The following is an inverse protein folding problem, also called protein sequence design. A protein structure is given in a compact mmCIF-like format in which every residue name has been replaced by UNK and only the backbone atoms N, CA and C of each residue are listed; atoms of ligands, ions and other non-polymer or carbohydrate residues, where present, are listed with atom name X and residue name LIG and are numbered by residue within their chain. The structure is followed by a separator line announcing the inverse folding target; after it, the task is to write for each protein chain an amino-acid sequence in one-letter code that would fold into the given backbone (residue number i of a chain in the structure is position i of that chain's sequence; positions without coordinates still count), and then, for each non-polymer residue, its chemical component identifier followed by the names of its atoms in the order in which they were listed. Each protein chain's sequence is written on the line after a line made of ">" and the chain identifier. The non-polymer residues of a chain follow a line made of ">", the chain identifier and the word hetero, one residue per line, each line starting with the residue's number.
data_IF_272981048540
#
_entry.id   IF_272981048540
#
_cell.length_a   1.000
_cell.length_b   1.000
_cell.length_c   1.000
_cell.angle_alpha   90.00
_cell.angle_beta   90.00
_cell.angle_gamma   90.00
#
_symmetry.space_group_name_H-M   'P 1'
#
loop_
_entity.id
_entity.type
_entity.pdbx_description
1 polymer ?
#
# COMPACT_ATOMS: atom_id res chain seq x y z
N UNK A 1 -22.60 20.33 -9.87
CA UNK A 1 -23.15 18.85 -9.69
C UNK A 1 -22.41 18.38 -8.94
N UNK A 2 -22.45 17.97 -7.49
CA UNK A 2 -21.70 16.96 -7.31
C UNK A 2 -20.85 15.33 -7.53
N UNK A 3 -20.58 14.98 -7.93
CA UNK A 3 -20.56 13.93 -8.02
C UNK A 3 -20.79 12.88 -6.37
N UNK A 4 -21.67 11.93 -6.83
CA UNK A 4 -21.77 11.19 -5.20
C UNK A 4 -20.66 10.27 -4.98
N UNK A 5 -19.54 10.84 -4.50
CA UNK A 5 -18.80 9.81 -3.38
C UNK A 5 -18.73 9.43 -2.32
N UNK A 6 -17.68 8.29 -2.21
CA UNK A 6 -18.10 7.45 -1.23
C UNK A 6 -17.98 8.00 0.04
N UNK A 7 -18.87 7.71 1.00
CA UNK A 7 -18.69 7.74 2.10
C UNK A 7 -17.41 7.93 2.98
N UNK A 8 -16.51 6.70 3.08
CA UNK A 8 -15.42 6.75 3.28
C UNK A 8 -13.99 7.72 2.57
N UNK A 9 -14.66 8.03 1.26
CA UNK A 9 -13.95 9.21 0.76
C UNK A 9 -13.94 10.56 1.31
N UNK A 10 -14.64 10.78 2.03
CA UNK A 10 -14.54 12.00 3.01
C UNK A 10 -13.21 12.02 4.40
N UNK A 11 -13.01 10.69 4.47
CA UNK A 11 -12.32 10.06 5.67
C UNK A 11 -11.14 10.12 5.37
N UNK A 12 -10.61 9.72 4.13
CA UNK A 12 -9.32 9.25 3.89
C UNK A 12 -8.93 10.87 3.28
N UNK A 13 -10.28 11.66 2.64
CA UNK A 13 -9.52 13.07 1.84
C UNK A 13 -9.09 13.88 3.34
N UNK A 14 -9.89 13.77 4.42
CA UNK A 14 -9.25 14.59 5.39
C UNK A 14 -7.89 14.18 6.17
N UNK A 15 -7.91 13.27 6.03
CA UNK A 15 -6.33 12.33 6.46
C UNK A 15 -5.33 12.24 5.70
N UNK A 16 -5.32 12.78 4.62
CA UNK A 16 -4.45 11.97 3.54
C UNK A 16 -3.27 12.79 3.41
N UNK A 17 -2.45 13.36 4.38
CA UNK A 17 -1.24 13.70 4.76
C UNK A 17 -0.52 13.03 6.10
N UNK A 18 -1.68 12.81 6.65
CA UNK A 18 -1.46 11.67 7.49
C UNK A 18 -0.96 10.47 7.38
N UNK A 19 -1.95 10.05 6.62
CA UNK A 19 -1.78 8.77 5.81
C UNK A 19 -1.03 8.56 5.02
N UNK A 20 -0.31 9.32 3.84
CA UNK A 20 0.90 10.10 3.20
C UNK A 20 2.33 9.64 4.12
N UNK A 21 2.03 9.93 5.48
CA UNK A 21 3.34 10.07 6.34
C UNK A 21 3.59 9.01 6.81
N UNK A 22 2.11 8.18 6.53
CA UNK A 22 2.74 6.87 7.27
C UNK A 22 3.16 5.79 6.48
N UNK A 23 2.12 6.06 5.35
CA UNK A 23 2.87 4.91 4.66
C UNK A 23 4.34 5.35 3.65
N UNK A 24 5.08 6.50 3.97
CA UNK A 24 6.09 6.82 4.01
C UNK A 24 7.16 6.11 4.84
N UNK A 25 6.45 6.33 5.99
CA UNK A 25 7.90 5.56 7.34
C UNK A 25 7.54 4.21 6.92
N UNK A 26 6.68 3.42 6.87
CA UNK A 26 6.20 2.15 5.99
C UNK A 26 7.26 2.05 4.68
N UNK A 27 7.49 2.31 4.16
CA UNK A 27 7.91 2.36 2.57
C UNK A 27 9.66 2.21 2.74
N UNK A 28 10.21 3.30 3.81
CA UNK A 28 11.40 3.26 4.12
C UNK A 28 11.52 1.88 5.11
N UNK A 29 11.13 1.77 5.71
CA UNK A 29 10.94 0.39 6.90
C UNK A 29 10.94 -0.93 5.91
N UNK A 30 10.09 -1.06 5.06
CA UNK A 30 10.20 -2.11 4.32
C UNK A 30 11.16 -2.10 3.07
N UNK A 31 11.63 -1.30 2.76
CA UNK A 31 13.09 -0.83 1.64
C UNK A 31 14.18 -1.44 2.54
N UNK A 32 14.14 -0.63 3.97
CA UNK A 32 15.21 -1.43 4.62
C UNK A 32 15.55 -2.85 5.03
N UNK A 33 13.68 -3.48 5.58
CA UNK A 33 14.34 -4.94 5.65
C UNK A 33 14.40 -5.84 4.68
N UNK A 34 13.81 -5.68 3.64
CA UNK A 34 13.67 -6.33 2.57
C UNK A 34 14.52 -6.11 1.24
N UNK A 35 14.85 -4.68 0.55
CA UNK A 35 15.32 -4.30 -0.71
C UNK A 35 16.57 -4.24 -0.55
N UNK A 36 17.30 -3.30 0.63
CA UNK A 36 18.57 -3.61 1.15
C UNK A 36 19.04 -4.50 1.35
N UNK A 37 18.49 -5.77 2.31
CA UNK A 37 18.86 -7.41 1.92
C UNK A 37 19.17 -8.28 0.47
N UNK A 38 18.72 -7.72 -0.04
CA UNK A 38 18.21 -8.66 -1.22
C UNK A 38 18.56 -7.88 -2.71
N UNK A 39 18.02 -6.64 -3.06
CA UNK A 39 18.41 -6.25 -4.64
C UNK A 39 19.84 -4.98 -4.47
N UNK A 40 19.63 -4.73 -2.91
CA UNK A 40 20.88 -3.84 -2.82
C UNK A 40 22.45 -4.88 -2.53
N UNK A 41 22.04 -5.57 -1.87
CA UNK A 41 23.55 -6.89 -1.68
C UNK A 41 23.47 -7.11 -3.07
N UNK A 42 22.98 -7.89 -4.40
CA UNK A 42 23.05 -7.69 -5.42
C UNK A 42 23.73 -6.77 -5.72
N UNK A 43 23.25 -5.93 -6.01
CA UNK A 43 23.57 -4.67 -6.92
C UNK A 43 25.30 -3.86 -6.57
N UNK A 44 25.98 -4.03 -5.02
CA UNK A 44 26.52 -3.78 -4.36
C UNK A 44 27.87 -4.82 -4.19
N UNK A 45 27.16 -5.58 -4.94
CA UNK A 45 28.36 -6.98 -4.82
C UNK A 45 28.60 -7.50 -3.37
N UNK A 46 27.86 -7.68 -2.73
CA UNK A 46 27.37 -8.22 -1.20
C UNK A 46 26.83 -9.91 -1.58
N UNK A 47 26.75 -10.09 -0.34
CA UNK A 47 25.62 -12.25 -1.02
C UNK A 47 24.56 -11.71 -0.27
N UNK A 48 23.55 -11.49 -1.26
CA UNK A 48 22.14 -11.46 -1.72
C UNK A 48 21.35 -12.52 -0.96
N UNK A 49 20.46 -11.91 0.42
CA UNK A 49 19.84 -13.23 1.23
C UNK A 49 18.58 -13.36 0.67
N UNK A 50 18.06 -14.85 0.91
CA UNK A 50 16.66 -15.29 0.39
C UNK A 50 15.98 -14.97 0.94
N UNK A 51 15.10 -14.07 -0.08
CA UNK A 51 13.89 -13.42 0.10
C UNK A 51 12.73 -14.03 0.77
N UNK A 52 12.20 -15.19 0.66
CA UNK A 52 11.33 -16.38 1.39
C UNK A 52 12.20 -16.71 2.71
N UNK A 53 13.30 -16.39 2.48
CA UNK A 53 13.83 -16.95 4.08
C UNK A 53 13.00 -15.08 5.19
N UNK A 54 13.96 -14.26 4.67
CA UNK A 54 13.44 -13.15 5.29
C UNK A 54 11.84 -13.05 5.46
N UNK A 55 11.27 -13.19 4.27
CA UNK A 55 9.67 -12.54 4.41
C UNK A 55 8.97 -13.91 5.76
N UNK A 56 9.45 -14.79 5.71
CA UNK A 56 8.96 -16.26 6.82
C UNK A 56 9.49 -15.26 8.22
N UNK A 57 10.51 -14.75 8.10
CA UNK A 57 11.38 -15.00 9.39
C UNK A 57 10.73 -13.57 10.53
N UNK A 58 10.33 -12.22 9.05
CA UNK A 58 9.91 -11.50 9.80
C UNK A 58 8.22 -11.14 9.83
N UNK A 59 7.77 -11.49 8.59
CA UNK A 59 6.40 -11.36 9.04
C UNK A 59 5.79 -12.95 9.10
N UNK A 60 6.80 -13.95 9.61
CA UNK A 60 5.87 -14.70 10.58
C UNK A 60 5.72 -14.87 12.16
N UNK A 61 6.13 -13.51 12.63
CA UNK A 61 6.67 -13.15 13.99
C UNK A 61 4.87 -12.15 14.05
N UNK A 62 4.34 -12.50 14.85
CA UNK A 62 3.26 -12.18 14.74
C UNK A 62 2.57 -10.87 15.32
N UNK A 63 3.38 -9.95 16.06
CA UNK A 63 3.31 -8.32 16.08
C UNK A 63 3.62 -7.79 15.06
N UNK A 64 4.78 -8.12 13.99
CA UNK A 64 5.26 -7.69 12.75
C UNK A 64 4.19 -7.58 11.90
N UNK A 65 3.33 -9.21 11.73
CA UNK A 65 2.23 -9.24 10.68
C UNK A 65 1.09 -8.21 10.71
N UNK A 66 0.57 -7.93 12.36
CA UNK A 66 -0.06 -7.31 12.71
C UNK A 66 -0.27 -6.16 12.28
N UNK A 67 1.24 -5.32 12.44
CA UNK A 67 1.38 -4.16 12.47
C UNK A 67 1.44 -3.99 10.55
N UNK A 68 2.15 -4.61 9.89
CA UNK A 68 2.61 -4.45 8.28
C UNK A 68 0.75 -4.96 7.54
N UNK A 69 -0.40 -5.69 8.22
CA UNK A 69 -1.58 -5.76 8.02
C UNK A 69 -2.11 -4.36 7.96
N UNK A 70 -2.17 -3.38 9.37
CA UNK A 70 -2.48 -2.32 9.66
C UNK A 70 -1.79 -1.27 9.03
N UNK A 71 -0.81 -1.15 8.40
CA UNK A 71 0.20 -0.26 7.23
C UNK A 71 -0.61 -0.54 5.94
N UNK A 72 -0.71 -1.72 5.61
CA UNK A 72 -1.75 -2.34 4.47
C UNK A 72 -3.00 -1.43 4.45
N UNK A 73 -3.65 -1.19 5.71
CA UNK A 73 -4.97 -0.53 5.63
C UNK A 73 -4.98 0.76 5.31
N UNK A 74 -3.70 1.51 5.91
CA UNK A 74 -3.63 3.02 5.89
C UNK A 74 -2.95 3.19 4.38
N UNK A 75 -2.54 2.49 3.49
CA UNK A 75 -1.99 2.19 2.12
C UNK A 75 -3.33 2.12 1.58
N UNK A 76 -4.13 1.01 1.63
CA UNK A 76 -5.74 1.40 1.18
C UNK A 76 -6.15 2.61 1.36
N UNK A 77 -6.47 3.03 2.18
CA UNK A 77 -7.20 4.42 2.53
C UNK A 77 -6.29 5.11 1.60
N UNK A 78 -4.71 5.53 1.24
CA UNK A 78 -3.88 6.14 0.68
C UNK A 78 -4.40 6.63 -0.73
N UNK A 79 -4.61 5.18 -1.68
CA UNK A 79 -4.48 4.46 -3.14
C UNK A 79 -6.03 4.80 -3.44
N UNK A 80 -6.80 4.65 -2.49
CA UNK A 80 -7.85 4.80 -3.14
C UNK A 80 -8.83 6.31 -3.28
N UNK A 81 -7.42 7.17 -2.67
CA UNK A 81 -7.65 8.60 -2.89
C UNK A 81 -7.26 9.09 -3.82
N UNK A 82 -5.75 8.98 -3.47
CA UNK A 82 -4.61 9.37 -3.95
C UNK A 82 -4.93 9.18 -5.55
N UNK A 83 -5.07 8.02 -5.74
CA UNK A 83 -4.79 7.57 -7.45
C UNK A 83 -6.20 8.26 -8.17
N UNK A 84 -7.36 8.08 -8.29
CA UNK A 84 -8.41 9.21 -8.81
C UNK A 84 -8.11 10.75 -8.87
N UNK A 85 -7.46 11.17 -7.60
CA UNK A 85 -6.83 12.42 -7.50
C UNK A 85 -5.98 13.27 -7.92
N UNK A 86 -5.22 12.62 -8.24
CA UNK A 86 -4.06 12.75 -8.94
C UNK A 86 -4.61 12.72 -10.83
N UNK A 87 -5.09 11.98 -11.27
CA UNK A 87 -5.72 12.58 -12.38
C UNK A 87 -6.65 13.60 -12.95
N UNK A 88 -7.15 13.63 -11.75
CA UNK A 88 -7.62 14.92 -11.73
C UNK A 88 -6.34 15.63 -11.53
N UNK A 89 -5.39 16.22 -10.73
CA UNK A 89 -4.53 17.20 -10.61
C UNK A 89 -3.81 17.52 -11.84
N UNK A 90 -3.78 16.48 -12.85
CA UNK A 90 -3.22 16.04 -14.09
C UNK A 90 -4.37 16.83 -15.13
N UNK A 91 -5.29 16.60 -14.79
CA UNK A 91 -6.27 17.74 -16.14
C UNK A 91 -6.72 16.89 -16.74
N UNK A 92 -7.13 15.25 -16.43
CA UNK A 92 -7.65 14.44 -16.66
C UNK A 92 -9.27 14.15 -16.05
N UNK A 93 -10.17 15.36 -15.70
CA UNK A 93 -10.83 15.50 -15.13
C UNK A 93 -12.50 15.71 -15.49
N UNK A 94 -12.83 14.91 -16.88
CA UNK A 94 -13.88 14.88 -17.73
C UNK A 94 -14.94 14.00 -16.49
N UNK A 95 -16.23 14.54 -16.57
CA UNK A 95 -17.63 13.78 -15.96
C UNK A 95 -17.70 12.55 -16.38
N UNK A 96 -17.03 12.22 -17.11
CA UNK A 96 -17.57 10.51 -17.76
C UNK A 96 -16.04 9.72 -17.51
N UNK A 97 -14.94 10.56 -17.10
CA UNK A 97 -13.50 9.46 -16.51
C UNK A 97 -13.62 9.27 -15.10
N UNK A 98 -13.99 10.69 -14.41
CA UNK A 98 -13.80 10.66 -13.10
C UNK A 98 -14.78 9.55 -12.26
N UNK A 99 -16.21 9.19 -12.66
CA UNK A 99 -16.70 7.89 -12.24
C UNK A 99 -16.18 6.81 -11.91
N UNK A 100 -15.24 6.21 -13.14
CA UNK A 100 -14.48 4.96 -13.98
C UNK A 100 -13.20 4.81 -12.72
N UNK A 101 -12.43 6.23 -13.06
CA UNK A 101 -11.32 6.58 -11.97
C UNK A 101 -11.48 6.18 -10.57
N UNK A 102 -12.60 6.39 -10.10
CA UNK A 102 -12.62 5.93 -8.75
C UNK A 102 -13.42 4.85 -8.13
N UNK A 103 -14.25 4.31 -9.42
CA UNK A 103 -14.25 2.54 -9.14
C UNK A 103 -12.94 2.00 -9.41
N UNK A 104 -12.20 2.30 -10.71
CA UNK A 104 -11.08 1.67 -10.16
C UNK A 104 -9.84 1.84 -9.16
N UNK A 105 -9.96 3.13 -8.41
CA UNK A 105 -9.35 2.96 -7.62
C UNK A 105 -9.56 2.32 -6.32
N UNK A 106 -10.98 2.07 -6.29
CA UNK A 106 -11.41 1.07 -5.17
C UNK A 106 -11.04 -0.35 -5.25
N UNK A 107 -11.24 -0.73 -6.46
CA UNK A 107 -11.18 -2.19 -6.51
C UNK A 107 -9.72 -2.78 -6.84
N UNK A 108 -8.85 -1.38 -7.74
CA UNK A 108 -7.79 -2.03 -7.71
C UNK A 108 -6.80 -1.58 -5.92
N UNK A 109 -7.31 -0.59 -5.45
CA UNK A 109 -7.04 -0.97 -3.51
C UNK A 109 -6.73 -1.91 -2.57
N UNK A 110 -8.56 -2.51 -3.22
CA UNK A 110 -8.90 -3.64 -2.51
C UNK A 110 -7.90 -4.72 -2.51
N UNK A 111 -8.05 -5.04 -4.12
CA UNK A 111 -6.91 -6.12 -4.35
C UNK A 111 -5.37 -5.87 -4.13
N UNK A 112 -4.77 -4.87 -3.84
CA UNK A 112 -3.53 -4.93 -2.88
C UNK A 112 -3.48 -5.24 -1.93
N UNK A 113 -4.52 -4.66 -1.12
CA UNK A 113 -5.30 -4.76 0.14
C UNK A 113 -5.17 -6.14 0.28
N UNK A 114 -5.78 -7.05 -0.28
CA UNK A 114 -6.29 -8.62 0.24
C UNK A 114 -4.88 -9.35 -0.17
N UNK A 115 -4.44 -8.90 -1.25
CA UNK A 115 -3.35 -9.56 -1.81
C UNK A 115 -1.94 -9.90 -1.27
N UNK A 116 -1.71 -8.69 -0.64
CA UNK A 116 -0.65 -8.80 0.25
C UNK A 116 -0.88 -9.17 1.68
N UNK A 117 -1.87 -9.10 2.46
CA UNK A 117 -2.67 -9.32 3.55
C UNK A 117 -2.50 -11.41 3.62
N UNK A 118 -3.48 -11.38 2.58
CA UNK A 118 -3.30 -12.69 2.37
C UNK A 118 -1.81 -13.55 1.89
N UNK A 119 -0.36 -13.10 1.98
CA UNK A 119 0.79 -13.48 2.09
C UNK A 119 1.42 -13.61 3.21
N UNK A 120 0.78 -12.11 4.00
CA UNK A 120 1.30 -12.01 6.45
C UNK A 120 0.34 -12.98 6.55
N UNK A 121 -1.05 -13.30 5.82
CA UNK A 121 -1.71 -13.98 7.16
C UNK A 121 -1.33 -15.46 6.92
N UNK A 122 -0.58 -15.92 5.78
CA UNK A 122 -0.15 -17.62 5.37
C UNK A 122 1.37 -17.60 5.82
N UNK A 123 2.34 -16.53 6.08
CA UNK A 123 3.32 -16.73 6.90
C UNK A 123 3.03 -17.03 8.27
N UNK A 124 1.67 -16.39 8.71
CA UNK A 124 1.65 -16.85 10.09
C UNK A 124 1.48 -17.97 10.50
N UNK A 125 1.09 -19.00 9.49
CA UNK A 125 1.18 -20.30 10.08
C UNK A 125 2.00 -20.94 9.21
N UNK A 126 3.06 -20.60 8.81
CA UNK A 126 4.09 -21.57 8.51
C UNK A 126 5.28 -21.00 8.89
#
# INVERSE_FOLDING_TARGET
>A
MKSRGYRFDRQASQNMLLLGVIVLGFLILHLSQFWTKMQWQHLAGGEPQNGYLLVTGYLGTPWIAICYIAWFGALWFHITHGFWSAFQTLGLNNRRLLPILRAVSVVYASLLFGGFSTIVIWCMFF
#
